data_IF_702215782020
#
_entry.id   IF_702215782020
#
_cell.length_a   1.000
_cell.length_b   1.000
_cell.length_c   1.000
_cell.angle_alpha   90.00
_cell.angle_beta   90.00
_cell.angle_gamma   90.00
#
_symmetry.space_group_name_H-M   'P 1'
#
loop_
_entity.id
_entity.type
_entity.pdbx_description
1 polymer ?
#
# COMPACT_ATOMS: atom_id res chain seq x y z
N UNK A 1 -32.40 -5.39 -5.71
CA UNK A 1 -31.52 -5.10 -5.69
C UNK A 1 -30.57 -4.72 -7.32
N UNK A 2 -30.02 -3.74 -6.91
CA UNK A 2 -29.15 -2.83 -8.47
C UNK A 2 -27.79 -3.91 -8.79
N UNK A 3 -27.78 -4.26 -9.82
CA UNK A 3 -27.21 -5.39 -10.60
C UNK A 3 -25.87 -4.73 -10.54
N UNK A 4 -24.79 -5.43 -10.03
CA UNK A 4 -23.43 -5.43 -10.61
C UNK A 4 -22.49 -6.86 -11.23
N UNK A 5 -21.87 -6.04 -11.80
CA UNK A 5 -20.48 -6.84 -12.47
C UNK A 5 -19.01 -6.59 -12.04
N UNK A 6 -18.87 -7.45 -10.87
CA UNK A 6 -16.90 -7.19 -10.88
C UNK A 6 -16.45 -7.78 -11.39
N UNK A 7 -14.52 -7.12 -11.74
CA UNK A 7 -14.03 -7.88 -12.33
C UNK A 7 -12.75 -8.20 -11.54
N UNK A 8 -13.13 -9.05 -11.17
CA UNK A 8 -12.00 -9.97 -10.04
C UNK A 8 -10.48 -10.53 -10.66
N UNK A 9 -9.24 -9.67 -10.66
CA UNK A 9 -8.15 -10.25 -11.18
C UNK A 9 -7.52 -11.22 -10.08
N UNK A 10 -7.71 -12.29 -10.49
CA UNK A 10 -7.68 -13.92 -9.53
C UNK A 10 -6.40 -14.24 -9.48
N UNK A 11 -5.14 -14.56 -9.15
CA UNK A 11 -3.95 -14.76 -9.42
C UNK A 11 -3.89 -16.10 -8.39
N UNK A 12 -4.23 -17.11 -8.83
CA UNK A 12 -3.88 -18.76 -8.09
C UNK A 12 -2.24 -19.29 -8.13
N UNK A 13 -1.54 -18.61 -9.31
CA UNK A 13 0.02 -18.91 -8.83
C UNK A 13 1.03 -18.25 -8.12
N UNK A 14 0.92 -17.21 -7.36
CA UNK A 14 2.02 -16.77 -6.40
C UNK A 14 0.96 -16.28 -5.37
N UNK A 15 2.59 -16.89 -4.23
CA UNK A 15 2.50 -16.55 -2.83
C UNK A 15 1.49 -14.96 -2.57
N UNK A 16 2.61 -14.11 -3.41
CA UNK A 16 2.46 -12.65 -3.09
C UNK A 16 0.55 -12.24 -3.65
N UNK A 17 0.08 -12.51 -4.43
CA UNK A 17 -1.41 -12.74 -5.04
C UNK A 17 -1.97 -13.03 -4.37
N UNK A 18 -1.80 -14.11 -2.94
CA UNK A 18 -3.05 -14.82 -1.99
C UNK A 18 -3.96 -13.68 -0.99
N UNK A 19 -3.01 -12.49 -1.01
CA UNK A 19 -3.37 -12.18 0.17
C UNK A 19 -4.55 -10.62 -0.43
N UNK A 20 -3.39 -10.16 -1.69
CA UNK A 20 -5.02 -9.54 -2.77
C UNK A 20 -6.02 -10.35 -2.74
N UNK A 21 -6.25 -11.64 -3.21
CA UNK A 21 -7.63 -12.43 -3.71
C UNK A 21 -7.97 -12.09 -2.36
N UNK A 22 -7.44 -12.73 -1.02
CA UNK A 22 -8.55 -12.66 0.02
C UNK A 22 -8.89 -11.21 0.17
N UNK A 23 -8.35 -9.77 0.48
CA UNK A 23 -9.02 -8.71 -0.21
C UNK A 23 -10.23 -8.80 -1.19
N UNK A 24 -9.43 -8.78 -2.24
CA UNK A 24 -11.02 -8.79 -2.95
C UNK A 24 -12.55 -9.79 -3.08
N UNK A 25 -11.57 -10.95 -2.65
CA UNK A 25 -13.13 -11.86 -2.34
C UNK A 25 -14.22 -11.01 -1.05
N UNK A 26 -13.26 -10.45 0.08
CA UNK A 26 -13.83 -9.89 1.19
C UNK A 26 -14.68 -8.48 0.63
N UNK A 27 -14.18 -7.82 -0.27
CA UNK A 27 -14.77 -6.87 -0.39
C UNK A 27 -16.12 -7.42 -1.62
N UNK A 28 -16.09 -8.38 -2.30
CA UNK A 28 -16.99 -8.58 -3.18
C UNK A 28 -17.72 -9.63 -2.47
N UNK A 29 -17.78 -10.12 -1.52
CA UNK A 29 -19.01 -10.98 -0.24
C UNK A 29 -19.63 -9.65 0.38
N UNK A 30 -19.11 -8.29 0.79
CA UNK A 30 -19.58 -7.01 1.21
C UNK A 30 -20.15 -6.62 -0.08
N UNK A 31 -19.92 -6.39 -0.61
CA UNK A 31 -21.09 -5.87 -2.15
C UNK A 31 -22.14 -6.96 -2.43
N UNK A 32 -21.94 -8.35 -2.55
CA UNK A 32 -23.04 -9.57 -2.70
C UNK A 32 -24.61 -8.86 -1.40
N UNK A 33 -23.78 -8.68 -0.24
CA UNK A 33 -24.97 -8.07 0.86
C UNK A 33 -25.64 -7.12 0.32
N UNK A 34 -25.12 -6.07 -0.40
CA UNK A 34 -25.87 -4.73 -0.96
C UNK A 34 -27.04 -4.87 -2.57
N UNK A 35 -25.75 -6.04 -3.34
CA UNK A 35 -26.14 -5.62 -5.22
C UNK A 35 -26.38 -6.90 -5.19
N UNK A 36 -27.56 -7.29 -6.08
CA UNK A 36 -26.75 -8.35 -7.24
C UNK A 36 -25.82 -8.56 -8.27
N UNK A 37 -24.72 -9.48 -7.28
CA UNK A 37 -23.66 -9.28 -8.07
C UNK A 37 -23.29 -10.50 -8.63
N UNK A 38 -22.73 -10.38 -10.19
CA UNK A 38 -21.89 -11.22 -11.20
C UNK A 38 -20.96 -10.95 -11.14
N UNK A 39 -19.82 -11.75 -10.89
CA UNK A 39 -18.28 -12.19 -10.34
C UNK A 39 -18.13 -12.41 -11.60
N UNK A 40 -16.83 -12.14 -12.75
CA UNK A 40 -16.13 -12.07 -13.47
C UNK A 40 -14.50 -12.15 -12.97
N UNK A 41 -14.00 -13.60 -12.84
CA UNK A 41 -12.90 -13.79 -12.34
C UNK A 41 -11.84 -13.91 -13.48
N UNK A 42 -9.98 -13.42 -13.57
CA UNK A 42 -9.70 -13.46 -14.42
C UNK A 42 -8.34 -14.16 -13.87
N UNK A 43 -8.11 -15.29 -14.67
CA UNK A 43 -6.92 -16.15 -14.27
C UNK A 43 -5.94 -15.31 -15.07
N UNK A 44 -4.55 -14.51 -14.52
CA UNK A 44 -3.34 -14.09 -14.99
C UNK A 44 -2.42 -15.44 -15.45
N UNK A 45 -2.48 -15.11 -17.24
CA UNK A 45 -1.71 -16.13 -17.55
C UNK A 45 0.10 -15.79 -17.82
N UNK A 46 0.68 -16.21 -17.51
CA UNK A 46 2.20 -16.42 -16.74
C UNK A 46 3.10 -15.48 -17.55
N UNK A 47 2.59 -13.95 -18.10
CA UNK A 47 3.18 -13.44 -19.05
C UNK A 47 2.87 -11.76 -19.48
N UNK A 48 2.28 -11.46 -17.65
CA UNK A 48 1.75 -10.20 -18.02
C UNK A 48 1.17 -9.60 -19.11
N UNK A 49 0.30 -10.18 -19.61
CA UNK A 49 -1.08 -9.93 -20.87
C UNK A 49 -2.01 -9.03 -20.01
N UNK A 50 -2.60 -7.93 -20.59
CA UNK A 50 -3.28 -7.30 -20.20
C UNK A 50 -4.64 -7.67 -20.48
N UNK A 51 -5.79 -7.54 -19.57
CA UNK A 51 -6.82 -8.35 -19.98
C UNK A 51 -7.75 -7.55 -20.58
N UNK A 52 -8.35 -7.83 -21.45
CA UNK A 52 -9.26 -7.27 -22.31
C UNK A 52 -10.81 -7.33 -21.50
N UNK A 53 -11.26 -6.50 -21.39
CA UNK A 53 -12.66 -6.67 -20.48
C UNK A 53 -13.49 -5.39 -20.96
N UNK A 54 -14.86 -6.48 -21.38
CA UNK A 54 -16.05 -5.45 -22.70
C UNK A 54 -16.91 -5.18 -21.33
N UNK A 55 -16.50 -3.78 -21.03
CA UNK A 55 -17.50 -3.40 -20.19
C UNK A 55 -18.82 -3.30 -20.60
N UNK A 56 -20.00 -3.53 -20.46
CA UNK A 56 -21.05 -4.19 -20.84
C UNK A 56 -21.79 -2.82 -21.93
N UNK A 57 -21.65 -1.26 -21.59
CA UNK A 57 -22.30 -0.80 -22.63
C UNK A 57 -21.26 -0.07 -23.47
N UNK A 58 -19.92 -0.44 -23.92
CA UNK A 58 -19.40 0.06 -25.01
C UNK A 58 -19.78 -0.49 -26.31
N UNK A 59 -20.12 0.16 -27.21
CA UNK A 59 -20.00 0.01 -28.66
C UNK A 59 -19.33 -0.33 -29.47
N UNK A 60 -17.71 -0.02 -29.01
CA UNK A 60 -16.71 -0.45 -30.43
C UNK A 60 -15.96 -1.58 -29.71
N UNK A 61 -15.12 -2.29 -30.31
CA UNK A 61 -13.88 -3.16 -30.11
C UNK A 61 -12.97 -2.37 -29.80
N UNK A 62 -12.67 -1.09 -30.50
CA UNK A 62 -11.50 -0.25 -29.88
C UNK A 62 -11.69 0.27 -28.34
N UNK A 63 -12.96 0.34 -28.18
CA UNK A 63 -13.29 0.52 -26.48
C UNK A 63 -12.92 -0.29 -25.94
N UNK A 64 -12.40 -1.53 -25.39
CA UNK A 64 -12.15 -2.48 -24.76
C UNK A 64 -11.23 -1.65 -23.59
N UNK A 65 -11.79 -1.89 -22.36
CA UNK A 65 -10.67 -1.60 -20.95
C UNK A 65 -9.87 -3.08 -20.50
N UNK A 66 -8.86 -2.48 -20.88
CA UNK A 66 -7.12 -3.38 -21.01
C UNK A 66 -7.51 -3.45 -18.96
N UNK A 67 -7.63 -4.21 -18.19
CA UNK A 67 -7.26 -4.57 -16.66
C UNK A 67 -6.29 -5.19 -16.59
N UNK A 68 -5.35 -4.55 -16.06
CA UNK A 68 -4.17 -5.08 -15.36
C UNK A 68 -4.19 -5.70 -14.20
N UNK A 69 -2.99 -7.07 -14.15
CA UNK A 69 -3.61 -8.06 -12.64
C UNK A 69 -3.59 -7.48 -11.81
N UNK A 70 -3.45 -6.12 -11.55
CA UNK A 70 -3.35 -5.41 -9.93
C UNK A 70 -4.84 -4.39 -9.87
N UNK A 71 -5.83 -4.52 -10.95
CA UNK A 71 -6.99 -3.64 -10.99
C UNK A 71 -8.31 -4.46 -10.59
N UNK A 72 -9.01 -3.93 -10.22
CA UNK A 72 -10.18 -4.23 -9.74
C UNK A 72 -11.13 -3.47 -10.24
N UNK A 73 -12.26 -3.55 -10.69
CA UNK A 73 -13.28 -2.95 -11.40
C UNK A 73 -14.40 -3.51 -10.80
N UNK A 74 -15.41 -2.56 -10.29
CA UNK A 74 -17.06 -2.77 -10.22
C UNK A 74 -17.78 -1.60 -11.49
N UNK A 75 -18.25 -2.57 -11.99
CA UNK A 75 -19.23 -1.33 -13.23
C UNK A 75 -20.56 -2.21 -12.52
N UNK A 76 -21.28 -0.96 -12.50
CA UNK A 76 -23.15 -1.02 -13.16
C UNK A 76 -23.58 -1.59 -14.31
N UNK A 77 -24.13 -3.24 -14.34
CA UNK A 77 -24.83 -3.48 -15.18
C UNK A 77 -26.20 -2.54 -15.90
N UNK A 78 -26.95 -1.71 -15.58
CA UNK A 78 -27.42 -1.00 -15.35
C UNK A 78 -27.48 0.67 -16.27
N UNK A 79 -26.36 1.12 -15.89
CA UNK A 79 -25.68 2.63 -16.76
C UNK A 79 -24.67 2.38 -17.12
N UNK A 80 -24.02 0.97 -16.39
CA UNK A 80 -22.48 1.12 -17.60
C UNK A 80 -21.32 1.80 -16.32
N UNK A 81 -21.84 2.72 -15.57
CA UNK A 81 -21.25 3.43 -14.72
C UNK A 81 -19.96 2.57 -13.96
N UNK A 82 -18.84 2.47 -14.06
CA UNK A 82 -18.09 1.77 -13.15
C UNK A 82 -16.59 2.34 -12.53
N UNK A 83 -15.98 1.58 -11.50
CA UNK A 83 -15.20 2.29 -10.75
C UNK A 83 -13.57 1.26 -10.65
N UNK A 84 -12.58 1.88 -10.73
CA UNK A 84 -11.34 0.80 -10.93
C UNK A 84 -10.65 1.28 -9.53
N UNK A 85 -9.87 -0.18 -9.09
CA UNK A 85 -8.80 0.34 -8.11
C UNK A 85 -7.73 -0.77 -8.36
N UNK A 86 -6.47 0.40 -8.33
CA UNK A 86 -5.77 -0.22 -8.69
C UNK A 86 -4.66 -0.04 -7.28
N UNK A 87 -3.80 -1.60 -7.46
CA UNK A 87 -2.75 -1.64 -6.43
C UNK A 87 -1.24 -1.81 -6.96
N UNK A 88 -1.31 -1.47 -8.24
CA UNK A 88 0.41 -1.39 -9.08
C UNK A 88 1.13 -0.13 -7.85
N UNK A 89 2.72 -0.94 -7.74
CA UNK A 89 3.59 0.17 -7.60
C UNK A 89 3.82 1.17 -8.38
N UNK A 90 3.49 0.94 -9.89
CA UNK A 90 3.62 2.24 -10.45
C UNK A 90 2.14 2.60 -11.02
N UNK A 91 2.50 4.03 -10.68
CA UNK A 91 1.38 4.96 -11.04
C UNK A 91 1.16 5.11 -13.02
N UNK A 92 1.91 4.77 -13.30
CA UNK A 92 2.17 4.58 -15.24
C UNK A 92 0.74 3.61 -15.53
N UNK A 93 0.60 2.40 -14.63
CA UNK A 93 -0.32 1.65 -15.22
C UNK A 93 -1.73 2.08 -14.97
N UNK A 94 -1.78 2.82 -13.48
CA UNK A 94 -3.42 2.80 -13.61
C UNK A 94 -3.69 4.61 -14.31
N UNK A 95 -2.63 5.04 -15.22
CA UNK A 95 -2.98 5.78 -15.47
C UNK A 95 -3.33 6.01 -17.62
N UNK A 96 -2.65 4.52 -17.38
CA UNK A 96 -2.98 4.57 -18.83
C UNK A 96 -4.24 3.98 -19.38
N UNK A 97 -5.30 3.87 -18.39
CA UNK A 97 -6.75 3.00 -18.74
C UNK A 97 -7.32 3.61 -18.92
N UNK A 98 -7.86 4.55 -19.90
CA UNK A 98 -9.36 5.31 -19.62
C UNK A 98 -9.19 6.54 -19.12
N UNK A 99 -8.37 7.30 -19.25
CA UNK A 99 -9.04 9.35 -19.00
C UNK A 99 -9.96 9.68 -19.68
N UNK A 100 -10.79 9.29 -21.05
CA UNK A 100 -11.58 9.79 -21.35
C UNK A 100 -12.91 9.43 -21.19
N UNK A 101 -13.09 8.18 -20.85
CA UNK A 101 -14.35 7.16 -20.62
C UNK A 101 -15.26 8.53 -19.27
N UNK A 102 -16.65 8.83 -20.04
CA UNK A 102 -17.46 9.37 -19.15
C UNK A 102 -18.00 8.96 -18.09
N UNK A 103 -17.94 7.40 -18.20
CA UNK A 103 -18.94 6.58 -17.82
C UNK A 103 -18.12 5.84 -16.47
N UNK A 104 -16.40 6.57 -16.35
CA UNK A 104 -15.93 6.31 -15.25
C UNK A 104 -15.81 7.06 -14.35
N UNK A 105 -16.55 6.40 -13.18
CA UNK A 105 -16.73 7.33 -11.97
C UNK A 105 -15.35 7.69 -11.16
N UNK A 106 -15.14 6.37 -10.53
CA UNK A 106 -13.56 6.78 -9.58
C UNK A 106 -12.58 5.91 -9.69
N UNK A 107 -11.05 6.39 -9.63
CA UNK A 107 -9.82 5.37 -9.91
C UNK A 107 -9.66 5.67 -8.17
N UNK A 108 -9.15 4.98 -7.09
CA UNK A 108 -8.44 4.64 -6.30
C UNK A 108 -7.26 4.23 -6.67
N UNK A 109 -6.30 4.50 -6.51
CA UNK A 109 -4.81 4.50 -6.04
C UNK A 109 -4.03 4.32 -5.20
N UNK A 110 -3.05 3.44 -5.04
CA UNK A 110 -1.88 3.00 -3.81
C UNK A 110 -0.62 4.00 -4.05
N UNK A 111 -0.34 4.68 -5.34
CA UNK A 111 0.94 5.41 -5.10
C UNK A 111 0.39 6.34 -5.89
N UNK A 112 -0.46 7.30 -5.18
CA UNK A 112 -1.14 8.55 -5.53
C UNK A 112 0.04 9.54 -5.64
N UNK A 113 0.68 10.29 -6.88
CA UNK A 113 1.58 11.05 -7.02
C UNK A 113 0.29 12.21 -8.39
N UNK A 114 -0.05 13.68 -7.40
CA UNK A 114 -0.78 14.22 -8.19
C UNK A 114 -0.21 15.08 -9.46
N UNK A 115 1.03 15.58 -9.13
CA UNK A 115 1.83 15.60 -10.18
C UNK A 115 1.93 14.91 -11.62
N UNK A 116 1.76 13.87 -10.99
CA UNK A 116 1.96 12.38 -12.57
C UNK A 116 0.57 12.40 -13.01
N UNK A 117 -0.44 12.14 -11.87
CA UNK A 117 -1.50 12.02 -12.45
C UNK A 117 -2.16 13.34 -13.45
N UNK A 118 -1.53 14.28 -12.90
CA UNK A 118 -2.02 16.00 -13.59
C UNK A 118 -0.80 15.97 -15.03
N UNK A 119 -0.12 15.05 -15.37
CA UNK A 119 0.11 15.33 -16.36
C UNK A 119 0.03 14.46 -17.75
N UNK A 120 -0.81 13.47 -16.95
CA UNK A 120 -1.14 12.39 -18.20
C UNK A 120 -2.73 12.41 -18.46
N UNK A 121 -3.36 13.08 -17.30
CA UNK A 121 -4.66 13.01 -17.33
C UNK A 121 -5.67 14.26 -17.27
N UNK A 122 -6.41 14.23 -18.50
CA UNK A 122 -6.84 15.68 -18.81
C UNK A 122 -7.44 16.18 -17.38
N UNK A 123 -7.84 17.49 -17.84
CA UNK A 123 -8.51 18.35 -16.20
C UNK A 123 -9.85 17.99 -15.84
N UNK A 124 -10.15 17.47 -16.55
CA UNK A 124 -11.88 16.97 -16.39
C UNK A 124 -12.24 15.61 -15.58
N UNK A 125 -10.33 14.76 -15.64
CA UNK A 125 -10.82 13.62 -14.92
C UNK A 125 -10.00 13.51 -13.60
N UNK A 126 -9.16 14.36 -13.49
CA UNK A 126 -8.07 13.99 -12.34
C UNK A 126 -9.13 14.44 -11.27
N UNK A 127 -10.27 14.56 -10.91
CA UNK A 127 -10.89 14.43 -9.27
C UNK A 127 -11.84 13.15 -9.40
N UNK A 128 -11.85 12.70 -10.37
CA UNK A 128 -12.04 10.85 -10.40
C UNK A 128 -10.87 10.26 -10.01
N UNK A 129 -9.62 10.71 -9.83
CA UNK A 129 -8.15 9.84 -9.16
C UNK A 129 -8.83 10.49 -7.43
N UNK A 130 -8.57 9.58 -7.05
CA UNK A 130 -8.16 8.98 -5.28
C UNK A 130 -7.02 8.59 -4.71
N UNK A 131 -6.07 9.35 -3.79
CA UNK A 131 -5.13 8.32 -3.08
C UNK A 131 -6.55 7.41 -2.21
N UNK A 132 -5.81 6.13 -2.00
CA UNK A 132 -5.80 5.06 -1.77
C UNK A 132 -4.86 4.36 -0.91
N UNK A 133 -4.69 4.09 0.22
CA UNK A 133 -3.82 2.84 1.28
C UNK A 133 -4.67 1.62 0.73
N UNK A 134 -3.63 0.60 0.07
CA UNK A 134 -4.01 -0.79 -0.15
C UNK A 134 -2.78 -1.49 -0.31
N UNK A 135 -2.64 -2.44 1.01
CA UNK A 135 -1.81 -3.51 0.82
C UNK A 135 -2.05 -4.44 1.42
N UNK A 136 -1.64 -5.88 0.65
CA UNK A 136 -2.33 -6.79 1.38
C UNK A 136 -0.77 -7.45 2.04
N UNK A 137 -1.47 -7.29 3.06
CA UNK A 137 -0.38 -8.51 4.57
C UNK A 137 -0.90 -9.09 5.31
N UNK A 138 -0.35 -9.93 5.81
CA UNK A 138 -0.34 -11.20 6.77
C UNK A 138 -1.29 -10.56 8.08
N UNK A 139 -2.29 -10.22 7.51
CA UNK A 139 -3.14 -9.26 8.91
C UNK A 139 -3.33 -9.97 9.80
N UNK A 140 -4.17 -11.10 9.57
CA UNK A 140 -4.01 -12.07 11.23
C UNK A 140 -3.00 -12.60 11.88
N UNK A 141 -1.88 -12.70 11.05
CA UNK A 141 -0.66 -12.83 12.19
C UNK A 141 -0.03 -11.45 13.03
N UNK A 142 -0.36 -9.69 12.47
CA UNK A 142 -0.01 -8.90 13.26
C UNK A 142 -0.58 -8.97 14.95
N UNK A 143 -1.48 -8.96 14.63
CA UNK A 143 -2.26 -8.96 15.96
C UNK A 143 -1.66 -10.07 16.85
N UNK A 144 -0.99 -10.72 16.57
CA UNK A 144 -0.70 -12.05 17.41
C UNK A 144 0.78 -11.41 17.84
N UNK A 145 1.55 -10.87 16.88
CA UNK A 145 3.30 -9.76 17.23
C UNK A 145 2.95 -9.04 18.02
N UNK A 146 1.96 -7.99 18.21
CA UNK A 146 1.37 -7.10 18.58
C UNK A 146 1.29 -7.09 19.68
N UNK A 147 0.51 -8.32 20.49
CA UNK A 147 0.44 -8.49 21.73
C UNK A 147 1.50 -9.34 22.52
N UNK A 148 2.81 -9.95 21.37
CA UNK A 148 4.10 -10.66 21.81
C UNK A 148 4.63 -9.25 22.00
N UNK A 149 4.71 -7.99 21.33
CA UNK A 149 5.88 -7.70 21.08
C UNK A 149 5.12 -6.03 22.47
N UNK A 150 4.22 -5.87 23.01
CA UNK A 150 3.37 -5.46 23.84
C UNK A 150 4.09 -5.70 25.16
N UNK A 151 4.03 -7.25 25.56
CA UNK A 151 4.67 -7.62 26.68
C UNK A 151 6.15 -8.38 26.72
N UNK A 152 6.96 -7.64 25.96
CA UNK A 152 8.10 -7.32 25.90
C UNK A 152 8.85 -6.80 26.84
N UNK A 153 9.48 -6.82 27.46
CA UNK A 153 10.33 -6.06 28.74
C UNK A 153 11.35 -5.43 28.59
N UNK A 154 11.83 -5.75 27.42
CA UNK A 154 13.64 -5.66 26.28
C UNK A 154 12.96 -5.48 25.08
N UNK A 155 13.42 -3.91 24.75
CA UNK A 155 13.60 -3.67 23.06
C UNK A 155 14.99 -3.47 22.45
N UNK A 156 15.99 -4.43 21.52
CA UNK A 156 16.98 -3.70 21.20
C UNK A 156 16.85 -2.49 20.24
N UNK A 157 17.71 -1.89 21.08
CA UNK A 157 18.06 -0.21 20.67
C UNK A 157 18.84 -0.01 19.72
N UNK A 158 18.04 -0.86 18.64
CA UNK A 158 18.46 -0.36 17.15
C UNK A 158 17.32 -0.09 16.08
N UNK A 159 17.80 0.22 14.80
CA UNK A 159 16.31 0.02 13.61
C UNK A 159 16.60 -1.34 13.12
N UNK A 160 15.41 -1.74 12.47
CA UNK A 160 15.67 -2.81 12.04
C UNK A 160 14.85 -2.58 10.15
N UNK A 161 15.31 -3.38 9.61
CA UNK A 161 15.22 -3.48 8.13
C UNK A 161 15.22 -4.79 7.47
N UNK A 162 13.96 -5.02 7.09
CA UNK A 162 14.40 -5.96 6.18
C UNK A 162 13.69 -6.59 4.67
N UNK A 163 14.24 -6.22 3.40
CA UNK A 163 13.89 -6.35 2.51
C UNK A 163 14.67 -7.26 1.20
N UNK A 164 13.57 -7.23 0.21
CA UNK A 164 13.77 -8.62 -0.68
C UNK A 164 15.04 -8.39 -1.57
N UNK A 165 15.32 -7.12 -1.78
CA UNK A 165 16.43 -6.16 -2.79
C UNK A 165 17.24 -5.27 -2.38
N UNK A 166 18.28 -5.21 -2.21
CA UNK A 166 19.18 -4.00 -2.17
C UNK A 166 19.35 -3.28 -3.30
N UNK A 167 19.27 -3.40 -4.31
CA UNK A 167 19.59 -3.08 -5.74
C UNK A 167 18.37 -1.59 -5.81
N UNK A 168 16.99 -1.96 -5.18
CA UNK A 168 15.71 -1.25 -5.09
C UNK A 168 16.36 -0.36 -3.74
N UNK A 169 17.22 -0.55 -2.67
CA UNK A 169 17.41 -0.04 -1.45
C UNK A 169 18.89 0.46 -1.64
N UNK A 170 19.57 1.18 -2.13
CA UNK A 170 20.90 1.30 -1.87
C UNK A 170 21.47 2.18 -0.52
N UNK A 171 20.10 3.05 0.37
CA UNK A 171 20.75 3.73 1.09
C UNK A 171 20.66 2.49 2.01
N UNK A 172 20.19 1.30 2.59
CA UNK A 172 20.25 0.79 3.95
C UNK A 172 22.06 0.21 3.48
N UNK A 173 22.72 -0.21 2.89
CA UNK A 173 23.74 -0.61 2.61
C UNK A 173 24.75 0.63 3.27
N UNK A 174 24.38 1.96 3.08
CA UNK A 174 25.12 2.94 4.16
C UNK A 174 24.92 2.84 5.73
N UNK A 175 23.56 3.02 5.89
CA UNK A 175 23.28 3.08 7.34
C UNK A 175 24.24 2.47 8.17
N UNK A 176 24.80 3.06 9.12
CA UNK A 176 26.08 2.34 10.31
C UNK A 176 25.46 1.05 10.91
N UNK A 177 26.00 0.05 10.55
CA UNK A 177 25.69 -1.75 11.47
C UNK A 177 25.55 -1.31 12.93
N UNK A 178 26.06 -0.50 13.26
CA UNK A 178 25.66 -0.52 14.67
C UNK A 178 24.37 0.15 15.23
N UNK A 179 23.52 0.90 14.29
CA UNK A 179 22.63 1.59 14.36
C UNK A 179 21.27 0.67 13.47
N UNK A 180 21.76 0.00 12.84
CA UNK A 180 20.45 -1.08 11.88
C UNK A 180 20.78 -2.81 11.97
N UNK A 181 19.91 -3.09 12.33
CA UNK A 181 20.21 -5.08 12.09
C UNK A 181 19.30 -5.37 10.96
N UNK A 182 19.26 -6.38 10.63
CA UNK A 182 18.39 -7.24 9.48
C UNK A 182 18.73 -6.73 8.48
N UNK A 183 19.86 -6.77 7.62
CA UNK A 183 19.77 -7.00 6.65
C UNK A 183 20.31 -8.62 6.10
N UNK A 184 19.37 -9.16 5.70
CA UNK A 184 19.66 -10.77 5.76
C UNK A 184 18.21 -10.92 4.74
N UNK A 185 18.88 -11.30 3.14
CA UNK A 185 18.36 -12.13 2.37
C UNK A 185 17.17 -13.02 2.82
N UNK A 186 16.13 -12.74 2.85
CA UNK A 186 15.05 -13.62 2.64
C UNK A 186 15.22 -14.82 3.94
N UNK A 187 14.50 -14.52 4.64
CA UNK A 187 14.00 -15.61 5.43
C UNK A 187 12.84 -16.48 5.37
N UNK A 188 12.30 -17.48 6.52
CA UNK A 188 10.84 -18.00 6.13
C UNK A 188 9.90 -16.51 6.91
N UNK A 189 8.89 -16.24 6.25
CA UNK A 189 7.91 -14.97 7.15
C UNK A 189 7.67 -14.83 8.55
N UNK A 190 7.61 -16.49 8.72
CA UNK A 190 7.09 -16.46 10.43
C UNK A 190 8.82 -15.90 11.14
N UNK A 191 9.51 -15.74 11.00
CA UNK A 191 11.38 -15.64 11.27
C UNK A 191 10.92 -14.22 10.85
N UNK A 192 10.69 -13.36 10.15
CA UNK A 192 10.71 -11.77 10.07
C UNK A 192 9.99 -11.69 11.37
N UNK A 193 8.32 -12.00 11.45
CA UNK A 193 7.79 -10.92 12.23
C UNK A 193 8.30 -11.19 13.96
N UNK A 194 8.78 -12.56 14.07
CA UNK A 194 9.65 -12.27 15.08
C UNK A 194 10.56 -11.94 15.88
N UNK A 195 11.71 -11.64 14.70
CA UNK A 195 12.71 -10.48 14.63
C UNK A 195 12.27 -8.92 14.97
N UNK A 196 11.29 -8.50 13.76
CA UNK A 196 10.97 -7.41 13.60
C UNK A 196 10.33 -6.89 15.39
N UNK A 197 9.51 -7.89 15.93
CA UNK A 197 9.16 -6.98 17.02
C UNK A 197 10.28 -6.86 18.40
N UNK A 198 11.58 -7.21 17.85
CA UNK A 198 12.53 -7.11 19.04
C UNK A 198 13.28 -6.05 18.81
N UNK A 199 12.74 -4.97 18.12
CA UNK A 199 13.63 -3.82 17.94
C UNK A 199 12.30 -2.92 18.05
N UNK A 200 13.43 -1.65 18.81
CA UNK A 200 12.26 -0.35 19.35
C UNK A 200 11.83 0.67 17.66
N UNK A 201 12.31 0.51 16.66
CA UNK A 201 11.86 1.07 15.61
C UNK A 201 12.40 0.65 14.39
N UNK A 202 11.32 0.74 13.72
CA UNK A 202 11.45 0.07 12.19
C UNK A 202 11.95 0.87 10.99
N UNK A 203 13.15 0.57 10.14
CA UNK A 203 13.15 1.57 8.91
C UNK A 203 12.31 1.20 8.27
N UNK A 204 11.66 1.92 7.44
CA UNK A 204 11.01 2.21 6.52
C UNK A 204 11.88 2.77 5.27
N UNK A 205 12.45 1.80 4.23
CA UNK A 205 12.57 3.08 2.80
C UNK A 205 11.58 1.98 1.79
N UNK A 206 11.61 3.23 1.10
CA UNK A 206 10.86 3.11 -0.46
C UNK A 206 11.14 2.29 -1.35
N UNK A 207 10.76 1.48 -1.40
CA UNK A 207 10.74 0.13 -3.00
C UNK A 207 10.94 0.98 -4.13
N UNK A 208 10.00 0.13 -5.24
CA UNK A 208 9.73 0.62 -6.39
C UNK A 208 8.39 1.75 -6.26
N UNK A 209 7.59 1.71 -5.12
CA UNK A 209 6.40 2.61 -4.54
C UNK A 209 6.90 2.94 -3.50
N UNK A 210 6.28 4.36 -3.01
CA UNK A 210 6.69 4.85 -1.42
C UNK A 210 6.25 4.40 -0.23
N UNK A 211 4.82 3.53 -0.93
CA UNK A 211 4.57 3.28 0.30
C UNK A 211 4.56 1.67 0.00
N UNK A 212 5.40 1.04 1.48
CA UNK A 212 5.63 -0.29 1.20
C UNK A 212 4.54 -1.15 2.31
N UNK A 213 4.76 -2.69 1.77
CA UNK A 213 4.11 -3.83 2.90
C UNK A 213 4.69 -3.29 4.70
N UNK A 214 5.79 -3.46 4.60
CA UNK A 214 6.64 -2.96 6.06
C UNK A 214 5.88 -2.06 6.66
N UNK A 215 5.75 -0.47 5.87
CA UNK A 215 4.42 0.50 6.37
C UNK A 215 3.94 0.15 6.91
N UNK A 216 3.05 -0.96 6.66
CA UNK A 216 1.68 -1.17 7.11
C UNK A 216 1.64 -2.37 8.06
N UNK A 217 3.01 -3.11 8.16
CA UNK A 217 3.02 -3.58 9.06
C UNK A 217 3.62 -3.35 10.16
N UNK A 218 4.39 -2.51 10.30
CA UNK A 218 5.07 -1.38 11.22
C UNK A 218 3.67 -1.01 12.16
N UNK A 219 2.67 -0.47 11.43
CA UNK A 219 1.75 0.11 11.72
C UNK A 219 0.65 -0.70 12.64
N UNK A 220 0.78 -1.65 11.80
CA UNK A 220 -0.30 -3.14 12.72
C UNK A 220 0.49 -3.80 13.37
N UNK A 221 2.02 -3.84 13.85
CA UNK A 221 2.73 -4.21 14.87
C UNK A 221 2.78 -3.18 15.94
N UNK A 222 2.48 -1.63 16.29
CA UNK A 222 2.56 -0.38 17.12
C UNK A 222 4.49 -0.83 16.75
N UNK A 223 4.88 -0.64 16.07
CA UNK A 223 6.36 -0.06 15.60
C UNK A 223 6.55 0.70 14.92
N UNK A 224 7.08 1.49 15.95
CA UNK A 224 7.44 3.83 15.37
C UNK A 224 8.32 3.06 14.00
N UNK A 225 8.36 3.93 13.00
CA UNK A 225 8.34 3.77 11.94
C UNK A 225 9.45 5.02 11.42
N UNK A 226 10.38 4.86 11.16
CA UNK A 226 11.50 5.80 10.81
C UNK A 226 11.34 5.77 9.23
N UNK A 227 11.38 7.03 8.30
CA UNK A 227 11.45 6.95 7.08
C UNK A 227 11.36 8.47 6.79
N UNK A 228 11.82 8.78 5.27
CA UNK A 228 11.71 10.00 4.26
C UNK A 228 10.19 10.47 4.49
N UNK A 229 9.73 11.45 4.67
CA UNK A 229 8.48 11.69 4.54
C UNK A 229 7.62 11.40 2.80
N UNK A 230 6.84 10.79 2.84
CA UNK A 230 5.85 10.54 1.89
C UNK A 230 5.49 11.74 0.63
N UNK A 231 5.77 11.34 -0.27
CA UNK A 231 5.82 12.51 -1.75
C UNK A 231 4.36 12.29 -2.17
N UNK A 232 3.61 10.63 -1.89
CA UNK A 232 2.41 10.14 -2.74
C UNK A 232 1.48 10.60 -1.15
N UNK A 233 0.63 11.10 -2.14
CA UNK A 233 -0.76 11.53 -0.67
C UNK A 233 -1.55 9.94 -0.51
N UNK A 234 -2.01 9.98 0.91
CA UNK A 234 -2.72 8.67 1.46
C UNK A 234 -3.74 9.11 1.55
N UNK A 235 -5.09 8.39 1.85
CA UNK A 235 -6.47 8.22 1.78
C UNK A 235 -6.88 7.96 3.26
N UNK A 236 -6.99 8.10 4.91
CA UNK A 236 -6.34 9.42 5.28
C UNK A 236 -4.95 9.28 4.88
N UNK A 237 -4.38 10.88 5.34
CA UNK A 237 -2.78 10.77 5.18
C UNK A 237 -2.25 10.59 6.52
N UNK A 238 -0.73 9.91 6.03
CA UNK A 238 0.00 9.69 7.32
C UNK A 238 0.65 11.30 7.54
N UNK A 239 0.41 11.48 8.81
CA UNK A 239 1.01 12.92 9.30
C UNK A 239 2.44 12.62 9.96
N UNK A 240 3.44 13.43 9.37
CA UNK A 240 5.07 13.27 9.85
C UNK A 240 4.88 13.62 11.33
N UNK A 241 5.83 13.23 12.14
CA UNK A 241 5.55 13.14 13.40
C UNK A 241 4.75 12.76 14.10
N UNK A 242 3.51 12.10 13.70
CA UNK A 242 1.98 11.81 14.54
C UNK A 242 2.20 10.16 14.33
N UNK A 243 1.65 9.60 12.84
CA UNK A 243 2.09 8.72 12.58
C UNK A 243 3.14 7.51 12.20
N UNK A 244 4.46 8.35 12.43
CA UNK A 244 5.68 7.75 11.98
C UNK A 244 7.29 8.79 11.81
N UNK A 245 7.88 8.39 12.64
CA UNK A 245 9.27 9.27 12.62
C UNK A 245 9.42 9.75 11.31
N UNK A 246 9.63 11.14 11.11
CA UNK A 246 10.11 11.67 9.46
C UNK A 246 11.27 12.31 9.64
N UNK A 247 12.00 12.46 8.34
CA UNK A 247 13.02 12.72 7.87
C UNK A 247 12.35 13.54 6.80
N UNK A 248 13.18 14.76 6.77
CA UNK A 248 13.00 15.30 5.61
C UNK A 248 13.58 15.03 4.31
N UNK A 249 12.80 15.24 3.01
CA UNK A 249 14.25 14.70 1.79
C UNK A 249 14.50 16.19 1.42
N UNK A 250 15.82 15.51 1.45
CA UNK A 250 16.59 17.03 0.67
C UNK A 250 16.46 16.76 -0.54
N UNK A 251 15.72 17.96 -1.20
CA UNK A 251 15.69 18.81 -2.33
C UNK A 251 14.76 18.32 -3.35
N UNK A 252 13.33 17.84 -2.26
CA UNK A 252 12.64 16.98 -3.15
C UNK A 252 12.99 15.75 -4.05
N UNK A 253 14.29 15.26 -4.13
CA UNK A 253 14.78 14.59 -4.78
C UNK A 253 13.72 13.00 -4.88
N UNK A 254 13.61 12.26 -6.19
CA UNK A 254 12.84 11.07 -6.33
C UNK A 254 13.42 10.10 -5.35
N UNK A 255 12.73 8.94 -4.98
CA UNK A 255 12.89 8.24 -3.92
C UNK A 255 14.26 7.33 -4.86
N UNK A 256 14.32 6.82 -6.43
CA UNK A 256 15.63 6.32 -6.82
C UNK A 256 16.65 7.46 -6.55
N UNK A 257 16.89 8.13 -6.28
CA UNK A 257 17.92 8.94 -5.64
C UNK A 257 18.24 9.34 -4.54
N UNK A 258 17.61 8.53 -3.28
CA UNK A 258 17.68 8.62 -1.88
C UNK A 258 18.40 7.19 -2.01
N UNK A 259 19.97 7.38 -2.54
CA UNK A 259 20.76 6.06 -2.51
C UNK A 259 22.38 6.41 -2.21
N UNK A 260 22.47 7.41 -1.40
CA UNK A 260 23.81 7.70 -0.88
C UNK A 260 24.28 7.80 0.79
N UNK A 261 25.36 7.58 0.70
CA UNK A 261 25.91 7.91 2.33
C UNK A 261 24.97 9.15 2.82
N UNK A 262 24.75 10.29 2.30
CA UNK A 262 24.68 11.59 3.09
C UNK A 262 22.77 11.38 3.47
N UNK A 263 22.34 10.47 2.72
CA UNK A 263 21.06 10.67 3.04
C UNK A 263 20.59 9.36 4.23
N UNK A 264 21.89 8.08 3.97
CA UNK A 264 21.66 7.40 5.58
C UNK A 264 21.97 8.31 6.32
N UNK A 265 22.96 9.19 6.35
CA UNK A 265 23.36 9.77 8.09
C UNK A 265 22.01 10.77 8.20
N UNK A 266 21.39 11.19 7.56
CA UNK A 266 20.14 11.71 7.88
C UNK A 266 19.26 10.83 8.78
N UNK A 267 18.79 10.10 8.57
CA UNK A 267 18.45 8.77 8.71
C UNK A 267 18.65 8.23 10.54
N UNK A 268 19.90 8.07 10.26
CA UNK A 268 20.63 8.03 11.92
C UNK A 268 20.84 9.00 12.36
N UNK A 269 21.02 10.29 12.19
CA UNK A 269 20.77 11.15 12.98
C UNK A 269 19.62 11.54 13.59
N UNK A 270 18.31 11.49 12.78
CA UNK A 270 17.31 11.30 13.72
C UNK A 270 16.71 10.52 14.23
N UNK A 271 17.31 8.99 13.81
CA UNK A 271 16.95 8.05 14.97
C UNK A 271 17.60 7.76 16.24
N UNK A 272 19.05 8.37 16.02
CA UNK A 272 19.84 9.00 17.62
C UNK A 272 19.10 10.20 18.59
N UNK A 273 18.65 11.01 17.41
CA UNK A 273 17.96 11.74 17.94
C UNK A 273 16.57 11.32 18.98
N UNK A 274 15.69 10.59 18.69
CA UNK A 274 14.47 9.97 19.03
C UNK A 274 14.57 8.37 19.88
N UNK A 275 15.80 7.61 19.47
CA UNK A 275 15.77 6.21 20.27
C UNK A 275 15.37 6.35 21.62
N UNK A 276 15.82 7.47 22.69
CA UNK A 276 16.01 7.20 23.72
C UNK A 276 15.11 8.38 24.42
N UNK A 277 14.20 8.67 23.56
CA UNK A 277 12.58 9.62 23.73
C UNK A 277 11.69 7.98 23.90
N UNK A 278 11.45 7.94 25.06
CA UNK A 278 10.37 6.79 25.25
C UNK A 278 8.57 7.47 24.70
N UNK A 279 8.63 8.69 25.60
CA UNK A 279 7.65 8.98 25.58
C UNK A 279 6.46 9.47 23.55
N UNK A 280 7.89 9.83 23.40
CA UNK A 280 7.57 10.10 21.71
C UNK A 280 7.97 9.05 20.63
N UNK A 281 8.23 7.91 21.01
CA UNK A 281 8.34 6.57 20.64
C UNK A 281 6.81 6.33 21.06
N UNK A 282 6.21 5.99 22.16
CA UNK A 282 4.95 5.42 21.98
C UNK A 282 4.23 6.08 21.66
N UNK A 283 4.17 7.36 21.82
CA UNK A 283 3.15 8.45 21.35
C UNK A 283 2.94 8.44 19.40
N UNK A 284 4.08 7.84 18.64
CA UNK A 284 4.32 7.30 16.97
C UNK A 284 3.54 6.02 17.17
N UNK A 285 3.93 5.15 18.25
CA UNK A 285 3.26 3.68 18.01
C UNK A 285 2.07 4.08 18.04
N UNK A 286 1.15 4.29 19.25
CA UNK A 286 -0.28 4.28 19.33
C UNK A 286 -0.95 4.74 18.26
N UNK A 287 -0.37 6.11 17.94
CA UNK A 287 -1.11 6.86 16.70
C UNK A 287 -1.16 6.19 15.57
N UNK A 288 -0.04 5.50 15.25
CA UNK A 288 0.52 4.64 14.13
C UNK A 288 -0.81 2.96 14.34
N UNK A 289 -0.84 2.63 15.20
CA UNK A 289 -1.40 1.89 15.24
C UNK A 289 -3.02 2.03 15.58
N UNK A 290 -3.44 2.93 15.75
CA UNK A 290 -4.58 3.61 15.71
C UNK A 290 -5.01 3.71 13.95
N UNK A 291 -4.27 4.00 13.63
CA UNK A 291 -4.55 4.34 11.99
C UNK A 291 -4.80 2.85 11.54
N UNK A 292 -4.12 1.95 11.55
CA UNK A 292 -4.21 0.78 11.25
C UNK A 292 -4.79 0.46 11.82
N UNK A 293 -6.08 0.18 13.09
CA UNK A 293 -6.97 -0.21 13.19
C UNK A 293 -8.08 0.04 12.66
N UNK A 294 -8.69 1.63 12.46
CA UNK A 294 -9.65 2.59 12.15
C UNK A 294 -8.99 2.06 10.02
N UNK A 295 -8.58 1.84 9.86
CA UNK A 295 -7.90 2.12 8.43
C UNK A 295 -7.65 0.90 7.52
N UNK A 296 -6.85 -0.01 7.93
CA UNK A 296 -6.22 -0.41 7.68
C UNK A 296 -6.20 -2.47 7.45
N UNK A 297 -7.00 -2.13 8.93
CA UNK A 297 -7.48 -3.67 9.47
C UNK A 297 -8.66 -4.39 8.42
N UNK A 298 -8.47 -5.84 8.62
CA UNK A 298 -8.96 -6.87 7.93
C UNK A 298 -10.68 -6.66 8.29
N UNK A 299 -11.35 -6.00 9.86
CA UNK A 299 -12.57 -5.15 9.94
C UNK A 299 -12.77 -4.03 8.94
N UNK A 300 -12.10 -3.09 8.84
CA UNK A 300 -11.95 -1.87 8.36
C UNK A 300 -11.69 -1.24 6.98
N UNK A 301 -10.60 -2.38 6.74
CA UNK A 301 -9.87 -1.91 4.90
C UNK A 301 -11.24 -1.91 3.83
N UNK A 302 -12.09 -3.12 4.27
CA UNK A 302 -13.35 -3.14 2.96
C UNK A 302 -14.42 -1.89 3.22
N UNK A 303 -14.52 -1.70 4.55
CA UNK A 303 -15.67 -0.34 5.02
C UNK A 303 -15.20 0.63 4.09
N UNK A 304 -13.83 1.20 4.72
CA UNK A 304 -12.99 2.17 3.95
C UNK A 304 -12.67 2.26 3.21
N UNK A 305 -12.64 1.61 1.83
CA UNK A 305 -12.86 1.04 0.24
C UNK A 305 -14.03 1.82 -0.25
N UNK A 306 -15.15 0.84 0.67
CA UNK A 306 -16.33 1.36 -0.19
C UNK A 306 -17.01 2.58 -0.03
N UNK A 307 -16.32 2.75 1.46
CA UNK A 307 -16.74 4.70 1.56
C UNK A 307 -15.90 5.61 0.37
N UNK A 308 -14.63 4.99 0.58
CA UNK A 308 -14.08 6.54 -0.98
C UNK A 308 -14.89 6.11 -1.90
N UNK A 309 -15.10 4.85 -2.33
CA UNK A 309 -16.06 4.19 -3.74
C UNK A 309 -17.70 5.22 -3.88
N UNK A 310 -18.00 5.58 -2.45
CA UNK A 310 -19.74 5.70 -2.20
C UNK A 310 -20.41 4.64 -2.44
N UNK A 311 -20.26 3.44 -1.95
CA UNK A 311 -20.86 2.34 -2.58
C UNK A 311 -21.33 1.89 -0.62
#
# INVERSE_FOLDING_TARGET
MRKLIVHNPCNEHTRYFRDYNLFWDELTDELKKRYDVTENRYYELANQQRFKVNLKKQSSCDDCFLLMECEYVIEFEDTGEFYVMSVSDDLSHAILNEHSNPLLQKVLVSQFDRNKIQSHVTPSFIEKYSPWIYFPCTIDDLEIFYNKRKNSDELIDKMYFRGTSISDRPIVTHVNPEYLNGYTPIGSPNTYFEDLIKYKVGLSVAGRGELCYRDIEYMGLGIPMLRFNYISELNPNLIPNYHYISVERPDDLPIDRLGNESHAKLLEERFLEVKDDKEFLDFISNNAREYYLNHLSRENRVKHTLNLLNL
#
